data_IF_483866578429
#
_entry.id   IF_483866578429
#
_cell.length_a   1.000
_cell.length_b   1.000
_cell.length_c   1.000
_cell.angle_alpha   90.00
_cell.angle_beta   90.00
_cell.angle_gamma   90.00
#
_symmetry.space_group_name_H-M   'P 1'
#
loop_
_entity.id
_entity.type
_entity.pdbx_description
1 polymer ?
#
# COMPACT_ATOMS: atom_id res chain seq x y z
N UNK A 1 7.73 -5.83 -17.60
CA UNK A 1 7.76 -4.17 -18.28
C UNK A 1 8.55 -3.30 -17.61
N UNK A 2 8.05 -2.60 -16.87
CA UNK A 2 8.06 -0.90 -16.27
C UNK A 2 10.01 -1.46 -16.29
N UNK A 3 10.50 -2.71 -14.92
CA UNK A 3 11.58 -2.55 -14.84
C UNK A 3 12.54 -2.99 -15.89
N UNK A 4 12.13 -3.13 -16.69
CA UNK A 4 13.18 -3.37 -18.15
C UNK A 4 13.25 -2.36 -19.65
N UNK A 5 12.62 -0.85 -18.99
CA UNK A 5 13.00 0.18 -19.68
C UNK A 5 11.60 0.53 -20.21
N UNK A 6 10.49 -0.15 -19.86
CA UNK A 6 9.09 0.33 -20.39
C UNK A 6 8.67 1.54 -19.83
N UNK A 7 8.43 2.86 -20.58
CA UNK A 7 7.86 3.94 -20.01
C UNK A 7 6.45 4.27 -19.75
N UNK A 8 6.00 3.75 -20.67
CA UNK A 8 4.15 3.96 -20.25
C UNK A 8 3.77 2.11 -20.02
N UNK A 9 2.38 1.85 -19.14
CA UNK A 9 1.86 0.75 -18.51
C UNK A 9 0.66 1.13 -18.78
N UNK A 10 -0.18 0.60 -20.03
CA UNK A 10 -1.59 0.28 -19.99
C UNK A 10 -2.22 -0.39 -18.90
N UNK A 11 -3.22 -0.04 -18.22
CA UNK A 11 -3.46 -0.36 -17.14
C UNK A 11 -4.82 -1.63 -17.94
N UNK A 12 -5.19 -2.76 -17.21
CA UNK A 12 -5.93 -3.68 -17.88
C UNK A 12 -6.59 -3.83 -16.34
N UNK A 13 -7.99 -3.51 -16.80
CA UNK A 13 -9.44 -3.50 -15.73
C UNK A 13 -9.50 -5.10 -15.02
N UNK A 14 -10.20 -5.42 -14.15
CA UNK A 14 -10.46 -7.12 -13.44
C UNK A 14 -11.88 -7.18 -14.91
N UNK A 15 -12.40 -6.58 -15.63
CA UNK A 15 -13.34 -6.46 -16.60
C UNK A 15 -12.77 -7.01 -17.94
N UNK A 16 -11.53 -7.36 -17.79
CA UNK A 16 -11.19 -7.40 -19.44
C UNK A 16 -11.29 -8.55 -19.99
N UNK A 17 -11.75 -9.07 -21.04
CA UNK A 17 -12.65 -9.71 -21.42
C UNK A 17 -13.65 -10.18 -21.17
N UNK A 18 -14.33 -10.08 -20.52
CA UNK A 18 -15.57 -10.44 -19.37
C UNK A 18 -16.95 -9.19 -19.65
N UNK A 19 -16.95 -7.71 -19.57
CA UNK A 19 -17.71 -7.13 -19.83
C UNK A 19 -16.73 -5.49 -19.83
N UNK A 20 -17.77 -4.86 -20.58
CA UNK A 20 -17.19 -3.44 -19.90
C UNK A 20 -17.19 -2.73 -18.78
N UNK A 21 -15.84 -2.50 -18.36
CA UNK A 21 -15.19 -2.07 -16.90
C UNK A 21 -16.63 -0.90 -15.85
N UNK A 22 -16.97 -1.02 -14.77
CA UNK A 22 -17.12 0.08 -14.04
C UNK A 22 -16.36 0.32 -13.52
N UNK A 23 -16.73 1.97 -13.26
CA UNK A 23 -15.87 3.03 -12.43
C UNK A 23 -14.81 2.45 -11.11
N UNK A 24 -15.61 1.01 -10.48
CA UNK A 24 -14.65 0.34 -9.35
C UNK A 24 -13.79 -0.80 -10.28
N UNK A 25 -13.86 -1.50 -11.37
CA UNK A 25 -13.07 -1.88 -11.94
C UNK A 25 -12.02 -0.72 -12.66
N UNK A 26 -11.97 0.45 -13.47
CA UNK A 26 -11.14 1.66 -13.24
C UNK A 26 -10.63 1.54 -12.42
N UNK A 27 -11.05 1.94 -11.40
CA UNK A 27 -10.03 2.43 -9.72
C UNK A 27 -9.36 1.44 -10.03
N UNK A 28 -9.33 0.09 -10.18
CA UNK A 28 -8.51 -1.43 -9.17
C UNK A 28 -7.39 -1.16 -10.25
N UNK A 29 -7.89 -1.50 -11.91
CA UNK A 29 -6.78 -1.25 -12.39
C UNK A 29 -5.78 -0.45 -12.68
N UNK A 30 -6.20 1.05 -12.25
CA UNK A 30 -4.97 1.79 -11.89
C UNK A 30 -4.46 1.66 -10.79
N UNK A 31 -5.28 1.47 -9.70
CA UNK A 31 -4.36 1.44 -8.75
C UNK A 31 -3.12 0.11 -8.08
N UNK A 32 -3.56 -0.86 -9.24
CA UNK A 32 -2.67 -2.00 -9.30
C UNK A 32 -1.46 -1.53 -10.81
N UNK A 33 -1.89 -0.80 -11.68
CA UNK A 33 -0.36 -0.16 -12.42
C UNK A 33 0.18 0.85 -11.79
N UNK A 34 -0.46 1.28 -11.11
CA UNK A 34 0.17 2.60 -9.93
C UNK A 34 1.45 1.95 -9.34
N UNK A 35 1.14 0.65 -8.84
CA UNK A 35 1.68 -0.53 -8.22
C UNK A 35 3.02 -0.57 -8.56
N UNK A 36 2.60 -1.43 -9.74
CA UNK A 36 3.56 -1.85 -10.63
C UNK A 36 4.64 -1.00 -11.41
N UNK A 37 4.04 0.54 -11.29
CA UNK A 37 5.00 1.63 -11.70
C UNK A 37 5.94 1.71 -10.93
N UNK A 38 5.63 2.21 -9.77
CA UNK A 38 6.58 2.19 -8.75
C UNK A 38 7.43 1.20 -8.13
N UNK A 39 7.20 -0.24 -8.76
CA UNK A 39 7.64 -1.31 -8.06
C UNK A 39 8.94 -1.35 -9.13
N UNK A 40 8.49 -0.80 -10.39
CA UNK A 40 9.54 -0.80 -11.94
C UNK A 40 10.47 0.35 -11.71
N UNK A 41 10.20 1.54 -10.55
CA UNK A 41 10.97 2.66 -10.20
C UNK A 41 11.98 1.97 -9.66
N UNK A 42 11.41 2.12 -8.50
CA UNK A 42 12.22 1.14 -7.41
C UNK A 42 13.37 0.11 -7.99
N UNK A 43 13.04 -1.06 -8.42
CA UNK A 43 13.79 -2.06 -9.34
C UNK A 43 14.75 -1.40 -10.06
N UNK A 44 14.43 -0.62 -10.74
CA UNK A 44 15.29 0.58 -11.81
C UNK A 44 16.32 1.36 -10.84
N UNK A 45 16.25 1.63 -9.60
CA UNK A 45 17.39 2.71 -9.18
C UNK A 45 17.34 3.48 -9.43
N UNK A 46 15.68 4.17 -9.44
CA UNK A 46 15.48 5.91 -9.57
C UNK A 46 15.88 6.67 -8.24
N UNK A 47 16.22 7.33 -8.38
CA UNK A 47 16.50 8.16 -7.17
C UNK A 47 15.40 8.46 -6.21
N UNK A 48 15.62 8.59 -5.14
CA UNK A 48 14.45 8.63 -3.93
C UNK A 48 13.22 7.52 -3.93
N UNK A 49 13.09 7.21 -5.30
CA UNK A 49 12.04 6.25 -5.80
C UNK A 49 11.80 5.03 -4.61
N UNK A 50 12.55 4.92 -3.58
CA UNK A 50 12.07 3.88 -2.25
C UNK A 50 11.64 4.83 -1.07
N UNK A 51 11.81 6.32 -1.20
CA UNK A 51 11.48 6.96 0.15
C UNK A 51 9.96 6.96 0.47
N UNK A 52 9.26 6.49 -0.31
CA UNK A 52 8.10 6.63 -0.21
C UNK A 52 7.98 5.20 0.80
N UNK A 53 8.10 4.40 0.20
CA UNK A 53 8.30 3.10 1.56
C UNK A 53 8.99 3.06 2.25
N UNK A 54 10.25 3.47 2.69
CA UNK A 54 11.13 3.69 4.01
C UNK A 54 10.18 4.66 4.51
N UNK A 55 9.66 5.71 4.32
CA UNK A 55 8.61 6.91 5.18
C UNK A 55 7.15 5.89 5.82
N UNK A 56 6.82 5.39 4.87
CA UNK A 56 6.09 4.12 5.47
C UNK A 56 6.10 3.35 6.52
N UNK A 57 7.46 2.40 6.11
CA UNK A 57 7.68 1.43 6.54
C UNK A 57 8.19 1.82 8.20
N UNK A 58 8.53 2.88 8.23
CA UNK A 58 9.24 3.55 9.47
C UNK A 58 7.95 3.87 10.28
N UNK A 59 6.74 4.57 9.65
CA UNK A 59 5.62 4.62 10.04
C UNK A 59 4.87 3.38 10.79
N UNK A 60 5.04 2.54 9.86
CA UNK A 60 4.17 1.28 10.34
C UNK A 60 4.61 0.61 11.85
N UNK A 61 6.87 0.56 12.03
CA UNK A 61 7.23 0.22 13.04
C UNK A 61 6.78 1.13 14.25
N UNK A 62 6.28 2.84 14.41
CA UNK A 62 5.62 3.10 15.44
C UNK A 62 4.88 3.36 15.22
N UNK A 63 3.95 2.32 14.77
CA UNK A 63 2.46 2.58 14.91
C UNK A 63 1.40 3.67 14.32
N UNK A 64 2.51 4.34 13.90
CA UNK A 64 1.75 5.70 12.81
C UNK A 64 0.81 5.65 12.01
N UNK A 65 -0.28 5.19 12.22
CA UNK A 65 -0.98 5.19 11.42
C UNK A 65 -1.25 5.96 10.54
N UNK A 66 -1.57 7.68 10.96
CA UNK A 66 -1.84 8.79 9.77
C UNK A 66 -0.79 8.88 9.29
N UNK A 67 0.54 8.57 9.38
CA UNK A 67 1.63 8.69 8.33
C UNK A 67 1.91 7.64 7.61
N UNK A 68 1.64 6.02 8.15
CA UNK A 68 1.10 5.30 7.04
C UNK A 68 0.34 4.79 6.64
N UNK A 69 -0.87 5.42 6.87
CA UNK A 69 -2.27 6.02 5.68
C UNK A 69 -2.06 7.13 4.91
N UNK A 70 -1.53 8.15 5.28
CA UNK A 70 -1.04 9.26 4.05
C UNK A 70 -0.11 8.18 3.33
N UNK A 71 1.19 7.75 3.41
CA UNK A 71 1.63 7.23 2.36
C UNK A 71 1.17 5.88 1.44
N UNK A 72 -0.25 5.75 1.65
CA UNK A 72 -0.69 4.66 1.00
C UNK A 72 -0.88 5.28 -0.81
N UNK A 73 -0.73 4.02 -1.71
CA UNK A 73 -1.28 4.18 -2.93
C UNK A 73 -3.01 4.87 -3.24
N UNK A 74 -3.33 3.96 -2.47
CA UNK A 74 -5.01 4.06 -2.28
C UNK A 74 -5.26 4.37 -0.80
N UNK A 75 -5.09 5.62 0.04
CA UNK A 75 -5.49 6.16 1.04
C UNK A 75 -6.83 5.90 1.56
N UNK A 76 -7.75 6.23 0.63
CA UNK A 76 -9.57 6.10 0.54
C UNK A 76 -9.37 4.30 1.27
N UNK A 77 -9.22 3.88 0.12
CA UNK A 77 -9.30 1.89 0.64
C UNK A 77 -8.58 1.56 2.04
N UNK A 78 -7.15 2.45 2.02
CA UNK A 78 -6.33 1.91 3.66
C UNK A 78 -7.11 2.23 4.53
N UNK A 79 -7.85 3.95 4.81
CA UNK A 79 -8.66 4.56 5.43
C UNK A 79 -9.75 3.69 5.79
N UNK A 80 -10.63 3.11 4.43
CA UNK A 80 -11.37 1.95 5.04
C UNK A 80 -11.44 0.90 5.52
N UNK A 81 -10.06 0.01 5.45
CA UNK A 81 -9.62 -0.99 6.14
C UNK A 81 -9.48 -1.04 7.56
N UNK A 82 -8.90 -0.05 7.92
CA UNK A 82 -8.54 0.53 9.10
C UNK A 82 -9.79 0.88 9.56
N UNK A 83 -10.77 1.35 9.39
CA UNK A 83 -11.68 1.54 10.05
C UNK A 83 -12.77 0.24 10.23
N UNK A 84 -12.84 -0.44 9.12
CA UNK A 84 -13.65 -1.74 9.69
C UNK A 84 -13.18 -2.77 10.56
N UNK A 85 -11.94 -2.57 10.51
CA UNK A 85 -11.35 -3.64 11.76
C UNK A 85 -10.73 -2.78 13.19
N UNK A 86 -11.76 -2.10 14.01
CA UNK A 86 -11.55 -1.93 15.50
C UNK A 86 -11.19 -2.76 16.37
N UNK A 87 -9.24 -2.79 16.44
CA UNK A 87 -9.44 -3.61 17.47
C UNK A 87 -9.77 -3.23 19.26
N UNK A 88 -9.65 -3.83 20.37
CA UNK A 88 -9.77 -3.40 21.82
C UNK A 88 -8.65 -2.52 21.85
N UNK A 89 -7.01 -2.89 21.58
CA UNK A 89 -6.59 -1.84 21.81
C UNK A 89 -5.74 -1.30 20.57
N UNK A 90 -5.82 0.30 20.27
CA UNK A 90 -5.73 1.10 19.32
C UNK A 90 -4.51 1.09 18.86
N UNK A 91 -3.55 0.69 19.29
CA UNK A 91 -1.78 1.10 19.03
C UNK A 91 -1.76 -0.37 17.73
N UNK A 92 -2.52 -1.49 18.02
CA UNK A 92 -1.68 -2.43 16.83
C UNK A 92 -3.26 -2.43 15.86
N UNK A 93 -3.19 -3.72 14.54
CA UNK A 93 -3.93 -4.20 14.08
C UNK A 93 -4.86 -5.34 14.76
N UNK A 94 -5.99 -5.98 13.92
CA UNK A 94 -6.85 -7.06 14.74
C UNK A 94 -6.07 -8.12 13.94
N UNK A 95 -5.08 -8.05 13.32
CA UNK A 95 -4.49 -9.59 12.45
C UNK A 95 -3.73 -10.26 13.44
N UNK A 96 -2.92 -10.05 14.27
CA UNK A 96 -2.53 -10.70 15.60
C UNK A 96 -2.41 -10.54 17.24
N UNK A 97 -3.33 -9.52 17.50
CA UNK A 97 -3.59 -9.50 18.59
C UNK A 97 -2.25 -8.93 19.30
N UNK A 98 -2.27 -9.45 20.21
CA UNK A 98 -1.13 -9.57 21.27
C UNK A 98 0.14 -10.43 21.11
N UNK A 99 0.50 -10.88 20.05
CA UNK A 99 1.30 -11.50 19.29
C UNK A 99 1.52 -10.63 18.42
N UNK A 100 1.24 -10.04 18.44
CA UNK A 100 1.92 -8.43 17.51
C UNK A 100 3.73 -8.39 17.52
N UNK A 101 4.36 -8.58 16.21
CA UNK A 101 5.91 -8.21 16.69
C UNK A 101 6.58 -6.53 16.97
N UNK A 102 5.52 -5.82 16.33
CA UNK A 102 5.74 -4.44 16.02
C UNK A 102 5.66 -3.68 17.73
N UNK A 103 4.35 -4.45 18.13
CA UNK A 103 3.57 -4.18 19.52
C UNK A 103 5.36 -4.43 20.45
N UNK A 104 5.10 -6.12 20.32
CA UNK A 104 6.46 -6.24 21.43
C UNK A 104 7.60 -5.68 21.02
N UNK A 105 8.40 -5.45 19.71
CA UNK A 105 9.13 -4.65 19.94
C UNK A 105 9.56 -3.28 20.65
N UNK A 106 7.97 -2.24 19.92
CA UNK A 106 8.08 -1.19 20.77
C UNK A 106 8.59 -0.67 22.25
N UNK A 107 7.89 -1.90 22.67
CA UNK A 107 7.81 -2.44 24.20
C UNK A 107 9.15 -2.50 25.11
N UNK A 108 10.30 -2.99 24.26
CA UNK A 108 11.51 -3.50 24.42
C UNK A 108 12.44 -2.43 24.17
N UNK A 109 12.31 -1.45 23.69
CA UNK A 109 12.87 -0.25 23.10
C UNK A 109 12.89 0.35 24.11
#
# INVERSE_FOLDING_TARGET
>A
AAMHGADFLCYVTPAEHLRLPSADDVKEGIMASRIAAHAGDIAKGISDADNPDNVMSKARGKMDWETQLAGSIDQEKARAYRKSSQPSEKKACTMCGDFCPMKRLDELL
#
